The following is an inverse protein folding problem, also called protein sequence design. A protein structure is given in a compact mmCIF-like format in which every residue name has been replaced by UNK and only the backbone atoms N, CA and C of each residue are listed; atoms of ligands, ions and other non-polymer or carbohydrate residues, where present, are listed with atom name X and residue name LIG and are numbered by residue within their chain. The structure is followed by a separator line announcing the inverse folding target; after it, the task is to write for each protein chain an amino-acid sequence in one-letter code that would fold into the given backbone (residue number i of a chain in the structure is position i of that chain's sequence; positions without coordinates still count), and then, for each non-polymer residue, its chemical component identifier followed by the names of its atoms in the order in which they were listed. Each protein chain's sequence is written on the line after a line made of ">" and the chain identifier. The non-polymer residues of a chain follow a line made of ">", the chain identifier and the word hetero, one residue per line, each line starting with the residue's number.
data_IF_161751365404
#
_entry.id   IF_161751365404
#
_cell.length_a   1.000
_cell.length_b   1.000
_cell.length_c   1.000
_cell.angle_alpha   90.00
_cell.angle_beta   90.00
_cell.angle_gamma   90.00
#
_symmetry.space_group_name_H-M   'P 1'
#
loop_
_entity.id
_entity.type
_entity.pdbx_description
1 polymer ?
#
# COMPACT_ATOMS: atom_id res chain seq x y z
N UNK A 1 -2.76 -5.41 8.92
CA UNK A 1 -2.09 -4.74 7.74
C UNK A 1 -2.97 -5.44 6.64
N UNK A 2 -3.48 -6.68 6.38
CA UNK A 2 -4.08 -6.77 4.53
C UNK A 2 -5.64 -6.25 4.58
N UNK A 3 -6.29 -5.55 5.14
CA UNK A 3 -6.96 -4.17 4.72
C UNK A 3 -6.17 -2.84 4.01
N UNK A 4 -5.49 -2.82 5.16
CA UNK A 4 -4.75 -1.50 4.20
C UNK A 4 -3.96 -1.50 3.04
N UNK A 5 -3.63 -2.87 2.81
CA UNK A 5 -2.94 -3.16 1.52
C UNK A 5 -3.83 -3.29 0.55
N UNK A 6 -4.86 -3.99 0.38
CA UNK A 6 -6.23 -3.93 -0.22
C UNK A 6 -6.52 -2.93 -0.24
N UNK A 7 -6.48 -1.77 0.11
CA UNK A 7 -7.46 -0.23 -0.14
C UNK A 7 -6.13 0.43 -0.67
N UNK A 8 -4.83 0.53 -0.25
CA UNK A 8 -3.90 0.78 -1.48
C UNK A 8 -3.77 0.39 -3.10
N UNK A 9 -3.90 -0.87 -2.93
CA UNK A 9 -4.41 -1.89 -4.13
C UNK A 9 -5.22 -0.88 -4.72
N UNK A 10 -6.18 -1.07 -4.13
CA UNK A 10 -7.44 -0.51 -5.13
C UNK A 10 -7.24 0.74 -5.68
N UNK A 11 -6.48 1.77 -4.36
CA UNK A 11 -6.31 3.37 -4.76
C UNK A 11 -5.55 3.29 -5.82
N UNK A 12 -4.18 2.09 -6.32
CA UNK A 12 -3.60 2.53 -7.19
C UNK A 12 -4.25 1.84 -8.78
N UNK A 13 -4.77 1.08 -7.97
CA UNK A 13 -5.69 0.30 -9.72
C UNK A 13 -5.12 -1.22 -9.28
N UNK A 14 -3.90 -1.31 -8.75
CA UNK A 14 -3.08 -2.71 -9.01
C UNK A 14 -4.46 -3.97 -8.58
N UNK A 15 -4.83 -5.09 -8.89
CA UNK A 15 -5.40 -6.05 -8.92
C UNK A 15 -4.77 -7.23 -8.16
N UNK A 16 -4.84 -6.53 -7.07
CA UNK A 16 -3.97 -7.41 -5.92
C UNK A 16 -5.56 -8.65 -5.31
N UNK A 17 -5.12 -9.72 -5.11
CA UNK A 17 -6.08 -10.25 -4.22
C UNK A 17 -5.80 -10.89 -2.97
N UNK A 18 -6.07 -11.65 -2.26
CA UNK A 18 -6.16 -12.35 -1.03
C UNK A 18 -5.06 -13.38 -1.84
N UNK A 19 -5.37 -13.96 -2.44
CA UNK A 19 -4.70 -15.15 -2.95
C UNK A 19 -3.25 -15.40 -3.41
N UNK A 20 -3.12 -16.29 -4.40
CA UNK A 20 -1.80 -16.08 -5.17
C UNK A 20 -1.77 -14.61 -6.00
N UNK A 21 -0.45 -14.12 -5.41
CA UNK A 21 -0.13 -12.63 -6.81
C UNK A 21 0.76 -12.73 -6.98
N UNK A 22 1.97 -14.22 -7.58
CA UNK A 22 3.10 -14.00 -8.13
C UNK A 22 3.03 -14.20 -9.97
N UNK A 23 1.64 -13.84 -10.36
CA UNK A 23 1.25 -13.78 -11.44
C UNK A 23 1.40 -12.36 -11.84
N UNK A 24 1.72 -11.08 -10.85
CA UNK A 24 1.65 -10.05 -10.97
C UNK A 24 2.95 -9.53 -11.22
N UNK A 25 3.37 -8.44 -11.84
CA UNK A 25 4.70 -7.91 -11.86
C UNK A 25 5.40 -7.63 -10.46
N UNK A 26 6.73 -7.65 -10.50
CA UNK A 26 7.51 -7.21 -9.80
C UNK A 26 7.17 -5.54 -8.96
N UNK A 27 6.61 -4.93 -10.30
CA UNK A 27 6.74 -3.54 -9.98
C UNK A 27 5.26 -3.22 -9.62
N UNK A 28 4.05 -3.89 -9.91
CA UNK A 28 2.35 -3.91 -9.45
C UNK A 28 2.95 -4.85 -7.91
N UNK A 29 3.20 -5.93 -7.51
CA UNK A 29 3.36 -6.32 -5.92
C UNK A 29 4.29 -5.19 -5.22
N UNK A 30 5.71 -4.80 -6.05
CA UNK A 30 6.42 -3.46 -5.16
C UNK A 30 5.92 -2.21 -5.27
N UNK A 31 5.18 -1.73 -6.04
CA UNK A 31 3.95 -0.42 -5.86
C UNK A 31 3.24 -0.56 -4.58
N UNK A 32 2.68 -1.34 -4.61
CA UNK A 32 1.41 -1.50 -3.35
C UNK A 32 2.25 -1.39 -2.26
N UNK A 33 3.25 -2.37 -1.52
CA UNK A 33 3.84 -2.27 -0.90
C UNK A 33 4.66 -0.43 -0.58
N UNK A 34 5.45 0.21 -1.64
CA UNK A 34 5.67 1.31 -1.30
C UNK A 34 4.80 2.51 -0.92
N UNK A 35 3.26 2.23 -1.95
CA UNK A 35 2.26 3.09 -1.35
C UNK A 35 1.86 3.51 0.17
N UNK A 36 1.93 1.85 0.20
CA UNK A 36 1.83 1.43 1.86
C UNK A 36 2.64 2.65 2.82
N UNK A 37 3.90 2.52 2.76
CA UNK A 37 5.19 2.86 3.68
C UNK A 37 4.45 4.79 3.55
N UNK A 38 4.67 5.38 2.24
CA UNK A 38 4.60 6.59 1.70
C UNK A 38 3.47 6.65 2.80
N UNK A 39 2.11 6.57 2.61
CA UNK A 39 1.05 6.99 3.53
C UNK A 39 1.22 6.57 4.94
N UNK A 40 2.21 5.65 5.69
CA UNK A 40 2.31 5.42 6.71
C UNK A 40 3.33 6.67 7.38
N UNK A 41 4.60 7.03 6.57
CA UNK A 41 5.01 8.10 6.79
C UNK A 41 4.28 9.34 7.01
N UNK A 42 2.93 10.14 5.97
CA UNK A 42 2.74 11.06 6.02
C UNK A 42 1.66 10.67 7.00
N UNK A 43 1.52 9.49 7.33
CA UNK A 43 0.08 9.54 8.94
C UNK A 43 1.57 10.13 10.06
N UNK A 44 2.58 9.31 9.77
CA UNK A 44 3.32 9.18 11.19
C UNK A 44 3.46 11.30 11.13
N UNK A 45 4.27 12.09 10.20
CA UNK A 45 4.10 13.03 10.07
C UNK A 45 3.07 14.12 10.25
N UNK A 46 2.23 14.04 10.10
CA UNK A 46 0.83 14.33 10.21
C UNK A 46 0.67 14.76 12.18
N UNK A 47 0.90 13.44 12.72
CA UNK A 47 0.76 13.01 14.08
C UNK A 47 1.54 13.90 15.02
N UNK A 48 2.65 13.95 14.16
CA UNK A 48 4.14 14.97 14.67
C UNK A 48 3.82 16.58 14.37
N UNK A 49 3.17 17.13 13.91
CA UNK A 49 2.54 18.37 13.18
C UNK A 49 1.99 18.78 13.66
N UNK A 50 0.72 17.63 14.31
CA UNK A 50 -0.21 18.68 15.69
C UNK A 50 0.01 18.40 16.79
N UNK A 51 1.51 18.07 17.12
CA UNK A 51 1.74 18.15 18.65
C UNK A 51 2.81 19.79 18.48
#
# INVERSE_FOLDING_TARGET
>A
MDKFKMEVANEIGVPLTNGYNGNLTSAQNGSVGGYMVKKMIESYERQLAGK
#
